data_IF_317427391251
#
_entry.id   IF_317427391251
#
_cell.length_a   1.000
_cell.length_b   1.000
_cell.length_c   1.000
_cell.angle_alpha   90.00
_cell.angle_beta   90.00
_cell.angle_gamma   90.00
#
_symmetry.space_group_name_H-M   'P 1'
#
loop_
_entity.id
_entity.type
_entity.pdbx_description
1 polymer ?
#
# COMPACT_ATOMS: atom_id res chain seq x y z
N UNK A 1 -0.66 1.98 -19.78
CA UNK A 1 0.30 2.41 -20.59
C UNK A 1 1.25 1.81 -21.23
N UNK A 2 1.44 2.48 -22.21
CA UNK A 2 2.23 2.66 -23.50
C UNK A 2 4.04 3.79 -23.35
N UNK A 3 5.02 3.32 -23.78
CA UNK A 3 6.00 3.97 -24.08
C UNK A 3 5.28 5.02 -25.24
N UNK A 4 5.44 6.76 -23.92
CA UNK A 4 4.81 7.67 -24.30
C UNK A 4 3.54 7.90 -23.89
N UNK A 5 3.01 7.25 -22.87
CA UNK A 5 1.88 8.08 -22.58
C UNK A 5 0.77 6.71 -21.75
N UNK A 6 -0.99 7.20 -21.99
CA UNK A 6 -1.84 6.64 -22.03
C UNK A 6 -2.39 6.78 -23.74
N UNK A 7 -3.06 5.86 -24.41
CA UNK A 7 -3.40 5.71 -25.35
C UNK A 7 -4.86 6.54 -25.72
N UNK A 8 -5.10 6.61 -24.84
CA UNK A 8 -7.03 7.29 -24.77
C UNK A 8 -7.03 8.09 -23.35
N UNK A 9 -7.77 8.86 -23.17
CA UNK A 9 -8.22 9.79 -22.32
C UNK A 9 -9.15 9.17 -21.45
N UNK A 10 -9.38 9.59 -20.49
CA UNK A 10 -10.49 8.60 -19.36
C UNK A 10 -12.09 9.34 -20.09
N UNK A 11 -12.71 8.13 -19.85
CA UNK A 11 -14.45 9.08 -20.01
C UNK A 11 -14.97 9.83 -19.85
N UNK A 12 -15.74 10.63 -19.93
CA UNK A 12 -16.54 12.19 -19.65
C UNK A 12 -17.06 11.83 -17.75
N UNK A 13 -17.98 9.92 -17.56
CA UNK A 13 -18.24 9.58 -16.81
C UNK A 13 -17.66 9.08 -15.74
N UNK A 14 -16.20 9.16 -16.03
CA UNK A 14 -15.21 8.21 -15.07
C UNK A 14 -14.71 9.26 -13.65
N UNK A 15 -14.30 10.54 -14.27
CA UNK A 15 -14.57 10.99 -12.94
C UNK A 15 -15.03 11.55 -11.91
N UNK A 16 -16.37 11.72 -11.88
CA UNK A 16 -17.59 11.64 -11.49
C UNK A 16 -17.55 10.28 -10.62
N UNK A 17 -17.38 9.20 -10.97
CA UNK A 17 -17.67 7.93 -10.74
C UNK A 17 -16.58 7.72 -9.66
N UNK A 18 -15.27 7.93 -10.29
CA UNK A 18 -14.18 8.03 -9.59
C UNK A 18 -14.45 8.60 -7.63
N UNK A 19 -15.13 10.36 -8.00
CA UNK A 19 -15.39 11.30 -7.06
C UNK A 19 -16.17 9.98 -5.54
N UNK A 20 -16.74 9.41 -6.37
CA UNK A 20 -17.99 8.89 -5.38
C UNK A 20 -17.26 7.87 -4.92
N UNK A 21 -16.20 7.11 -5.66
CA UNK A 21 -15.98 5.92 -5.23
C UNK A 21 -14.79 6.40 -3.98
N UNK A 22 -14.06 7.32 -4.08
CA UNK A 22 -13.43 7.71 -3.12
C UNK A 22 -14.10 8.48 -1.75
N UNK A 23 -15.29 8.82 -2.03
CA UNK A 23 -16.39 9.14 -0.58
C UNK A 23 -16.99 7.98 -0.39
N UNK A 24 -17.20 7.12 -0.68
CA UNK A 24 -17.57 5.26 -0.26
C UNK A 24 -16.27 4.27 -0.02
N UNK A 25 -15.46 4.51 -0.67
CA UNK A 25 -14.71 3.56 -0.20
C UNK A 25 -13.94 3.93 1.45
N UNK A 26 -13.87 5.19 1.62
CA UNK A 26 -13.62 5.40 3.14
C UNK A 26 -14.18 5.04 4.16
N UNK A 27 -15.47 4.89 3.78
CA UNK A 27 -16.18 4.20 4.75
C UNK A 27 -15.67 2.65 5.25
N UNK A 28 -15.76 1.85 3.96
CA UNK A 28 -15.87 0.48 3.70
C UNK A 28 -14.28 0.31 4.20
N UNK A 29 -13.55 1.04 3.95
CA UNK A 29 -11.96 0.76 4.80
C UNK A 29 -11.77 0.72 5.68
N UNK A 30 -12.50 1.96 6.56
CA UNK A 30 -12.40 1.85 7.98
C UNK A 30 -13.10 1.36 8.94
N UNK A 31 -14.54 0.40 8.49
CA UNK A 31 -14.87 -1.27 8.55
C UNK A 31 -14.17 -2.38 8.72
N UNK A 32 -13.38 -2.26 7.64
CA UNK A 32 -12.15 -3.47 7.21
C UNK A 32 -11.19 -3.47 7.80
N UNK A 33 -10.62 -2.43 8.13
CA UNK A 33 -9.34 -1.68 9.43
C UNK A 33 -10.19 -2.30 10.58
N UNK A 34 -11.20 -1.86 11.25
CA UNK A 34 -11.45 -2.86 12.46
C UNK A 34 -11.94 -3.51 12.62
N UNK A 35 -11.99 -4.51 11.70
CA UNK A 35 -12.23 -5.98 11.33
C UNK A 35 -10.91 -6.90 11.44
N UNK A 36 -9.87 -6.11 11.22
CA UNK A 36 -8.80 -6.81 10.72
C UNK A 36 -7.81 -6.43 12.30
N UNK A 37 -7.73 -5.11 12.46
CA UNK A 37 -6.18 -4.61 13.19
C UNK A 37 -7.08 -4.87 14.96
N UNK A 38 -8.75 -4.97 14.61
CA UNK A 38 -8.74 -5.03 16.52
C UNK A 38 -8.92 -6.29 16.43
N UNK A 39 -8.85 -7.51 15.83
CA UNK A 39 -9.72 -8.49 15.91
C UNK A 39 -8.31 -9.38 16.74
N UNK A 40 -8.72 -9.71 17.88
CA UNK A 40 -7.75 -10.29 19.04
C UNK A 40 -6.96 -11.61 18.24
N UNK A 41 -7.89 -12.50 17.25
CA UNK A 41 -7.08 -13.44 16.66
C UNK A 41 -6.13 -13.37 15.44
N UNK A 42 -6.78 -12.14 15.00
CA UNK A 42 -5.83 -11.56 13.89
C UNK A 42 -4.38 -11.32 14.71
N UNK A 43 -4.81 -10.68 15.71
CA UNK A 43 -3.20 -9.89 16.37
C UNK A 43 -2.32 -11.06 16.97
N UNK A 44 -2.93 -12.22 17.70
CA UNK A 44 -2.45 -13.55 18.32
C UNK A 44 -2.01 -14.04 16.90
N UNK A 45 -2.08 -14.16 15.99
CA UNK A 45 -1.80 -14.74 14.85
C UNK A 45 -0.58 -14.45 14.05
N UNK A 46 -0.26 -13.12 14.37
CA UNK A 46 0.40 -12.24 13.73
C UNK A 46 1.26 -11.55 14.61
N UNK A 47 1.35 -11.12 15.61
CA UNK A 47 2.40 -10.45 16.27
C UNK A 47 3.31 -11.22 16.76
N UNK A 48 4.41 -11.05 16.51
CA UNK A 48 5.98 -11.63 17.05
C UNK A 48 6.02 -12.76 16.06
N UNK A 49 5.51 -12.40 14.63
CA UNK A 49 5.67 -13.92 13.93
C UNK A 49 6.57 -13.43 12.33
N UNK A 50 7.70 -14.23 12.32
CA UNK A 50 8.08 -14.13 10.91
C UNK A 50 9.00 -12.71 11.18
N UNK A 51 9.49 -11.85 12.49
CA UNK A 51 9.96 -10.99 12.34
C UNK A 51 11.62 -11.08 11.55
N UNK A 52 11.48 -10.11 11.14
CA UNK A 52 12.73 -10.20 10.10
C UNK A 52 13.62 -8.57 10.59
N UNK A 53 14.81 -8.89 10.66
CA UNK A 53 16.01 -7.82 11.41
C UNK A 53 16.10 -7.19 10.00
N UNK A 54 16.74 -5.49 10.06
CA UNK A 54 16.89 -5.20 9.45
C UNK A 54 18.07 -5.09 8.31
N UNK A 55 19.41 -5.42 8.70
CA UNK A 55 20.50 -5.97 8.06
C UNK A 55 20.14 -7.04 7.37
N UNK A 56 19.87 -8.45 7.90
CA UNK A 56 19.37 -9.50 7.23
C UNK A 56 17.80 -8.73 6.17
N UNK A 57 17.13 -8.24 6.22
CA UNK A 57 16.39 -7.97 5.13
C UNK A 57 17.09 -6.95 3.96
N UNK A 58 17.52 -6.06 4.27
CA UNK A 58 19.15 -5.30 3.25
C UNK A 58 19.68 -6.37 2.45
N UNK A 59 20.37 -7.52 3.48
CA UNK A 59 21.42 -8.36 2.84
C UNK A 59 20.78 -9.18 2.33
N UNK A 60 19.07 -9.51 2.36
CA UNK A 60 18.42 -10.54 1.34
C UNK A 60 18.00 -9.67 0.50
N UNK A 61 18.19 -8.24 -0.23
CA UNK A 61 17.66 -7.92 -1.27
C UNK A 61 16.40 -7.36 -1.06
N UNK A 62 15.58 -7.43 0.37
CA UNK A 62 14.01 -7.09 0.46
C UNK A 62 13.66 -5.74 0.31
N UNK A 63 12.21 -5.75 -0.33
CA UNK A 63 11.93 -4.20 -0.67
C UNK A 63 10.34 -4.27 -0.38
N UNK A 64 9.93 -2.74 -0.59
CA UNK A 64 8.72 -2.22 -0.10
C UNK A 64 8.25 -2.64 0.78
N UNK A 65 6.72 -2.67 1.49
CA UNK A 65 6.08 -3.09 2.54
C UNK A 65 7.06 -3.52 3.64
N UNK A 66 7.69 -4.63 3.16
CA UNK A 66 8.13 -5.76 4.30
C UNK A 66 9.88 -5.00 4.96
N UNK A 67 10.60 -4.38 3.69
CA UNK A 67 11.53 -3.56 3.99
C UNK A 67 11.06 -2.61 5.29
N UNK A 68 10.36 -1.91 4.83
CA UNK A 68 9.32 -0.41 5.69
C UNK A 68 9.16 -1.32 7.58
N UNK A 69 8.80 -2.42 7.52
CA UNK A 69 8.57 -2.96 8.70
C UNK A 69 9.21 -3.25 9.46
N UNK A 70 10.41 -3.89 8.44
CA UNK A 70 11.96 -4.38 9.39
C UNK A 70 12.82 -3.04 9.73
N UNK A 71 12.07 -1.94 9.18
CA UNK A 71 12.40 -0.33 10.11
C UNK A 71 13.29 0.56 8.80
N UNK A 72 13.28 0.30 7.93
CA UNK A 72 13.55 1.09 7.07
C UNK A 72 12.87 2.05 6.41
N UNK A 73 13.21 3.44 6.79
CA UNK A 73 12.62 4.41 5.82
C UNK A 73 12.75 4.43 4.29
N UNK A 74 12.31 3.85 3.58
CA UNK A 74 12.84 3.38 1.69
C UNK A 74 11.72 3.43 1.09
N UNK A 75 11.30 4.25 0.17
CA UNK A 75 10.03 4.26 -0.73
C UNK A 75 9.99 4.81 -2.10
N UNK A 76 10.80 4.58 -3.03
CA UNK A 76 11.18 4.95 -4.29
C UNK A 76 10.15 6.00 -5.14
N UNK A 77 8.61 5.93 -3.98
CA UNK A 77 7.92 6.99 -5.11
C UNK A 77 8.03 8.52 -4.28
N UNK A 78 9.31 8.16 -3.05
CA UNK A 78 9.43 9.81 -2.37
C UNK A 78 10.87 9.49 -2.41
N UNK A 79 12.22 8.69 -2.66
CA UNK A 79 13.18 8.86 -2.48
C UNK A 79 13.71 9.26 -3.85
N UNK A 80 13.26 8.69 -5.29
CA UNK A 80 13.42 8.84 -6.27
C UNK A 80 11.90 8.18 -7.32
N UNK A 81 10.77 9.64 -6.85
CA UNK A 81 10.02 10.19 -7.74
C UNK A 81 9.99 9.50 -9.82
N UNK A 82 9.01 8.64 -10.01
CA UNK A 82 9.42 8.20 -11.35
C UNK A 82 8.13 8.46 -11.88
N UNK A 83 7.16 9.59 -11.78
CA UNK A 83 6.00 10.10 -12.50
C UNK A 83 5.50 11.11 -11.41
N UNK A 84 4.69 11.67 -11.74
CA UNK A 84 3.54 13.07 -11.13
C UNK A 84 2.45 11.83 -10.30
#
# INVERSE_FOLDING_TARGET
>A
MRPGGVFFDAPDDFWPALDQFLEDFDIEFEELERLILENEIVMVRTRGVSVLPLDLAINASVSGPTLRASGSDWDWRKKAPYDA
#
